data_IF_061520227948
#
_entry.id   IF_061520227948
#
_cell.length_a   1.000
_cell.length_b   1.000
_cell.length_c   1.000
_cell.angle_alpha   90.00
_cell.angle_beta   90.00
_cell.angle_gamma   90.00
#
_symmetry.space_group_name_H-M   'P 1'
#
loop_
_entity.id
_entity.type
_entity.pdbx_description
1 polymer ?
#
# COMPACT_ATOMS: atom_id res chain seq x y z
N UNK A 1 -13.84 1.57 9.09
CA UNK A 1 -13.24 3.09 9.08
C UNK A 1 -12.70 2.77 7.08
N UNK A 2 -12.31 3.74 6.55
CA UNK A 2 -12.00 3.95 5.15
C UNK A 2 -11.24 2.72 4.75
N UNK A 3 -11.34 2.55 3.72
CA UNK A 3 -10.16 1.33 3.21
C UNK A 3 -9.37 1.72 1.51
N UNK A 4 -8.73 1.43 1.56
CA UNK A 4 -7.61 2.38 0.79
C UNK A 4 -6.75 0.90 -0.44
N UNK A 5 -6.82 1.20 -1.33
CA UNK A 5 -5.53 -0.60 -2.27
C UNK A 5 -4.53 1.16 -2.62
N UNK A 6 -3.14 0.57 -1.89
CA UNK A 6 -2.24 1.35 -2.33
C UNK A 6 -1.73 0.16 -3.76
N UNK A 7 -1.26 0.80 -5.00
CA UNK A 7 -0.39 0.08 -5.88
C UNK A 7 0.86 0.75 -5.68
N UNK A 8 1.82 -0.19 -5.35
CA UNK A 8 3.25 0.59 -4.89
C UNK A 8 4.24 -0.16 -5.94
N UNK A 9 5.31 0.57 -6.48
CA UNK A 9 6.38 0.38 -7.45
C UNK A 9 7.67 1.32 -6.58
N UNK A 10 8.73 0.46 -6.42
CA UNK A 10 10.10 0.71 -6.13
C UNK A 10 10.95 1.70 -7.54
N UNK A 11 11.54 2.67 -6.79
CA UNK A 11 12.24 3.61 -7.87
C UNK A 11 13.14 2.55 -7.71
N UNK A 12 13.45 2.76 -9.15
CA UNK A 12 14.58 2.11 -9.50
C UNK A 12 15.85 2.57 -9.84
N UNK A 13 15.49 3.91 -9.93
CA UNK A 13 16.65 5.13 -9.67
C UNK A 13 17.06 5.41 -8.51
N UNK A 14 16.73 4.76 -7.03
CA UNK A 14 17.22 4.77 -5.89
C UNK A 14 17.73 3.41 -5.42
N UNK A 15 17.87 2.50 -6.52
CA UNK A 15 18.14 0.75 -6.08
C UNK A 15 20.08 1.39 -5.93
N UNK A 16 20.20 0.76 -5.50
CA UNK A 16 21.81 0.34 -5.45
C UNK A 16 22.32 -0.65 -6.50
N UNK A 17 23.41 -0.33 -7.27
CA UNK A 17 24.05 -1.41 -8.30
C UNK A 17 24.29 -2.53 -7.64
N UNK A 18 24.98 -2.36 -6.77
CA UNK A 18 25.48 -3.45 -6.11
C UNK A 18 24.67 -4.73 -5.82
N UNK A 19 24.51 -5.84 -5.92
CA UNK A 19 23.77 -6.94 -5.46
C UNK A 19 23.53 -7.09 -4.26
N UNK A 20 24.65 -6.82 -3.43
CA UNK A 20 24.71 -7.20 -1.68
C UNK A 20 23.98 -6.28 -1.30
N UNK A 21 24.04 -4.84 -1.31
CA UNK A 21 23.41 -3.29 -1.59
C UNK A 21 22.12 -3.66 -1.43
N UNK A 22 21.89 -4.08 -2.79
CA UNK A 22 20.49 -4.21 -2.87
C UNK A 22 19.55 -5.44 -2.26
N UNK A 23 19.82 -6.44 -1.67
CA UNK A 23 19.27 -7.11 -1.25
C UNK A 23 19.46 -6.71 -0.21
N UNK A 24 20.13 -6.26 0.77
CA UNK A 24 19.98 -5.60 1.89
C UNK A 24 18.63 -4.57 2.01
N UNK A 25 18.90 -3.73 0.98
CA UNK A 25 17.70 -2.73 1.22
C UNK A 25 16.42 -3.77 1.39
N UNK A 26 16.20 -4.29 0.27
CA UNK A 26 14.96 -5.25 -0.40
C UNK A 26 14.78 -5.57 1.44
N UNK A 27 15.33 -6.47 2.22
CA UNK A 27 15.29 -7.15 3.36
C UNK A 27 14.57 -5.75 4.35
N UNK A 28 14.95 -4.84 4.25
CA UNK A 28 14.70 -3.79 5.06
C UNK A 28 13.46 -3.14 4.86
N UNK A 29 13.56 -2.70 4.00
CA UNK A 29 11.88 -2.46 3.52
C UNK A 29 10.13 -4.06 3.59
N UNK A 30 11.41 -4.97 3.08
CA UNK A 30 10.22 -6.17 3.80
C UNK A 30 9.92 -6.30 5.19
N UNK A 31 10.97 -6.13 5.91
CA UNK A 31 10.99 -6.31 7.42
C UNK A 31 10.05 -4.66 7.80
N UNK A 32 9.91 -4.06 7.66
CA UNK A 32 8.67 -3.08 7.28
C UNK A 32 7.44 -3.31 7.31
N UNK A 33 7.16 -3.88 5.49
CA UNK A 33 6.13 -4.40 6.09
C UNK A 33 5.78 -5.68 6.68
N UNK A 34 6.55 -6.70 6.91
CA UNK A 34 6.09 -7.39 8.03
C UNK A 34 5.73 -7.13 9.39
N UNK A 35 6.33 -5.84 9.66
CA UNK A 35 6.01 -5.41 11.05
C UNK A 35 4.50 -4.53 10.94
N UNK A 36 4.66 -3.91 10.04
CA UNK A 36 2.68 -3.39 9.37
C UNK A 36 1.67 -4.27 9.55
N UNK A 37 2.38 -5.52 8.79
CA UNK A 37 1.31 -6.77 8.99
C UNK A 37 0.72 -7.57 10.28
N UNK A 38 1.88 -7.36 11.04
CA UNK A 38 1.69 -7.84 12.28
C UNK A 38 1.15 -6.78 13.32
N UNK A 39 1.18 -5.47 13.10
CA UNK A 39 0.34 -4.84 14.25
C UNK A 39 -1.05 -4.55 13.40
N UNK A 40 -1.22 -5.01 12.02
CA UNK A 40 -2.80 -4.39 11.57
C UNK A 40 -2.71 -3.35 11.13
N UNK A 41 -1.30 -2.56 10.79
CA UNK A 41 -1.45 -1.30 10.21
C UNK A 41 -1.91 -1.60 8.36
N UNK A 42 -1.24 -2.75 7.88
CA UNK A 42 -1.24 -3.35 6.71
C UNK A 42 -2.39 -4.30 7.11
N UNK A 43 -3.68 -5.09 5.83
CA UNK A 43 -4.35 -5.51 6.04
C UNK A 43 -4.36 -6.59 4.90
N UNK A 44 -3.30 -6.39 3.73
CA UNK A 44 -2.83 -7.25 2.77
C UNK A 44 -1.72 -6.54 2.17
N UNK A 45 -0.74 -7.73 1.38
CA UNK A 45 0.45 -6.92 0.99
C UNK A 45 0.88 -8.07 -0.26
N UNK A 46 0.83 -7.58 -0.97
CA UNK A 46 1.37 -8.51 -2.50
C UNK A 46 2.37 -8.33 -3.11
N UNK A 47 3.55 -8.72 -3.90
CA UNK A 47 4.14 -8.33 -4.99
C UNK A 47 3.29 -8.93 -6.32
N UNK A 48 3.78 -8.42 -7.48
CA UNK A 48 4.19 -8.62 -8.87
C UNK A 48 5.09 -9.45 -9.56
N UNK A 49 5.22 -10.83 -9.45
CA UNK A 49 6.66 -11.55 -9.39
C UNK A 49 7.17 -10.53 -10.92
N UNK A 50 8.35 -9.93 -10.69
CA UNK A 50 9.29 -9.26 -11.84
C UNK A 50 9.30 -7.89 -11.97
N UNK A 51 8.03 -7.75 -11.63
CA UNK A 51 7.94 -5.97 -11.56
C UNK A 51 8.08 -5.09 -10.70
N UNK A 52 9.29 -5.12 -9.70
CA UNK A 52 9.29 -4.94 -8.38
C UNK A 52 8.14 -3.86 -8.33
N UNK A 53 6.74 -3.97 -8.32
CA UNK A 53 5.57 -3.24 -7.93
C UNK A 53 4.56 -4.65 -7.41
N UNK A 54 3.66 -4.24 -6.66
CA UNK A 54 2.73 -4.82 -6.11
C UNK A 54 1.34 -3.62 -5.13
N UNK A 55 0.65 -4.33 -4.57
CA UNK A 55 -0.26 -3.45 -3.94
C UNK A 55 -0.40 -3.97 -2.25
N UNK A 56 -1.17 -2.85 -1.95
CA UNK A 56 -0.95 -3.22 -0.42
C UNK A 56 -2.41 -2.47 -0.14
N UNK A 57 -2.76 -3.43 1.14
CA UNK A 57 -4.01 -2.87 1.62
C UNK A 57 -4.42 -1.84 2.96
N UNK A 58 -4.73 -0.78 3.17
CA UNK A 58 -4.66 -0.14 4.45
C UNK A 58 -6.39 0.28 4.96
N UNK A 59 -6.24 0.43 6.52
CA UNK A 59 -7.91 0.57 6.39
C UNK A 59 -7.45 1.81 7.93
N UNK A 60 -7.87 3.06 7.70
CA UNK A 60 -7.81 3.98 8.42
C UNK A 60 -8.04 5.23 7.73
N UNK A 61 -7.37 6.78 8.48
CA UNK A 61 -7.59 8.06 7.81
C UNK A 61 -6.49 7.56 6.93
N UNK A 62 -6.75 9.17 6.15
CA UNK A 62 -5.94 9.56 5.23
C UNK A 62 -4.71 10.24 5.79
N UNK A 63 -4.55 10.77 7.20
CA UNK A 63 -3.30 10.94 7.45
C UNK A 63 -2.75 9.33 8.35
N UNK A 64 -3.38 8.95 8.66
CA UNK A 64 -2.43 7.36 8.78
C UNK A 64 -1.75 7.12 7.84
N UNK A 65 -2.62 6.63 6.10
CA UNK A 65 -1.88 6.65 5.27
C UNK A 65 -0.76 7.12 4.78
N UNK A 66 -0.82 8.83 5.10
CA UNK A 66 0.23 9.52 4.61
C UNK A 66 1.41 9.00 5.35
N UNK A 67 1.43 8.74 6.58
CA UNK A 67 2.93 8.39 7.26
C UNK A 67 3.06 7.09 7.41
N UNK A 68 1.91 6.16 7.13
CA UNK A 68 2.29 4.91 6.55
C UNK A 68 3.29 4.81 5.29
N UNK A 69 2.86 5.50 4.36
CA UNK A 69 3.14 5.80 3.00
C UNK A 69 4.53 6.11 3.07
N UNK A 70 5.24 7.33 3.78
CA UNK A 70 6.15 8.34 4.30
C UNK A 70 7.50 7.12 4.96
N UNK A 71 7.05 6.14 5.37
CA UNK A 71 7.86 5.30 5.58
C UNK A 71 9.08 4.54 4.97
N UNK A 72 7.92 4.77 3.84
CA UNK A 72 9.02 4.05 2.21
C UNK A 72 9.57 4.87 1.33
N UNK A 73 9.52 6.15 1.63
CA UNK A 73 9.95 7.05 0.83
C UNK A 73 11.75 7.35 1.15
N UNK A 74 12.30 7.65 0.27
CA UNK A 74 11.98 8.47 -1.17
C UNK A 74 11.76 6.56 -2.21
N UNK A 75 12.35 5.60 -1.70
CA UNK A 75 12.67 4.25 -2.31
C UNK A 75 11.38 3.87 -3.03
N UNK A 76 10.04 3.86 -2.94
CA UNK A 76 8.98 3.45 -3.34
C UNK A 76 7.90 4.46 -3.46
N UNK A 77 7.08 4.04 -4.72
CA UNK A 77 6.35 4.98 -5.21
C UNK A 77 5.19 4.54 -5.02
N UNK A 78 3.97 5.16 -4.35
CA UNK A 78 2.43 4.39 -4.18
C UNK A 78 1.50 5.85 -5.31
N UNK A 79 0.72 4.80 -5.65
CA UNK A 79 -0.73 5.03 -6.23
C UNK A 79 -1.85 4.66 -5.61
N UNK A 80 -2.51 5.47 -4.99
CA UNK A 80 -3.73 5.30 -3.93
C UNK A 80 -5.08 5.37 -4.24
N UNK A 81 -6.29 4.41 -4.22
CA UNK A 81 -7.62 4.40 -4.31
C UNK A 81 -8.18 4.25 -3.25
N UNK A 82 -9.16 5.12 -3.00
CA UNK A 82 -10.10 4.68 -1.86
C UNK A 82 -10.71 3.73 -2.39
N UNK A 83 -11.31 2.87 -1.31
CA UNK A 83 -11.99 1.56 -1.93
C UNK A 83 -13.73 2.02 -1.09
N UNK A 84 -14.34 1.39 -1.54
CA UNK A 84 -15.86 1.38 -1.17
C UNK A 84 -16.18 0.20 -0.79
N UNK A 85 -16.90 -0.27 -0.05
CA UNK A 85 -17.38 -1.48 0.64
C UNK A 85 -19.24 -1.88 -0.64
N UNK A 86 -18.92 -3.06 -0.53
CA UNK A 86 -20.53 -3.30 -1.26
C UNK A 86 -21.31 -2.76 -0.89
N UNK A 87 -21.36 -2.84 1.21
CA UNK A 87 -22.15 -2.53 1.93
C UNK A 87 -22.76 -1.04 1.14
N UNK A 88 -21.37 0.29 1.21
CA UNK A 88 -21.85 1.67 0.64
C UNK A 88 -21.84 1.74 -0.75
N UNK A 89 -21.75 0.41 -1.19
CA UNK A 89 -22.11 0.63 -2.66
C UNK A 89 -23.51 0.62 -2.88
N UNK A 90 -24.28 -0.51 -2.20
CA UNK A 90 -25.61 -1.08 -2.14
C UNK A 90 -26.68 0.46 -1.58
N UNK A 91 -26.03 0.90 -0.77
CA UNK A 91 -26.97 1.97 -0.45
C UNK A 91 -26.72 3.25 -1.03
N UNK A 92 -25.82 3.42 -1.33
CA UNK A 92 -25.63 4.91 -2.75
C UNK A 92 -27.08 4.17 -3.82
N UNK A 93 -26.98 2.61 -4.29
CA UNK A 93 -27.78 2.45 -5.29
C UNK A 93 -29.23 2.83 -4.25
N UNK A 94 -29.58 2.36 -3.41
CA UNK A 94 -30.72 2.80 -2.59
C UNK A 94 -31.01 4.35 -2.45
N UNK A 95 -30.04 5.25 -2.13
CA UNK A 95 -30.45 6.52 -2.17
C UNK A 95 -30.38 7.07 -3.52
N UNK A 96 -30.23 6.90 -4.37
CA UNK A 96 -29.83 6.79 -6.12
C UNK A 96 -31.47 6.66 -6.74
N UNK A 97 -32.12 5.49 -6.12
CA UNK A 97 -33.24 5.10 -6.34
C UNK A 97 -34.37 5.79 -5.81
N UNK A 98 -34.25 6.32 -5.11
CA UNK A 98 -35.53 7.28 -3.96
C UNK A 98 -35.64 8.43 -4.61
N UNK A 99 -34.74 9.28 -5.53
CA UNK A 99 -34.95 10.26 -6.05
C UNK A 99 -35.82 10.31 -7.21
#
# INVERSE_FOLDING_TARGET
>A
MAKFLMLWEMDRTRMPADPKERLAGFTMLLNGVKADLESGQLKDWGEFPGEHAGYAVMEGTELELIMGASKYDPYVKFKIHSVASLEQVVESVKALSQT
#
